data_IF_680255306268
#
_entry.id   IF_680255306268
#
_cell.length_a   1.000
_cell.length_b   1.000
_cell.length_c   1.000
_cell.angle_alpha   90.00
_cell.angle_beta   90.00
_cell.angle_gamma   90.00
#
_symmetry.space_group_name_H-M   'P 1'
#
loop_
_entity.id
_entity.type
_entity.pdbx_description
1 polymer ?
#
# COMPACT_ATOMS: atom_id res chain seq x y z
N UNK A 1 -0.04 -16.10 -10.50
CA UNK A 1 -0.73 -14.45 -10.68
C UNK A 1 -1.85 -15.05 -11.88
N UNK A 2 -3.75 -14.56 -10.99
CA UNK A 2 -4.50 -14.72 -11.82
C UNK A 2 -4.31 -13.56 -12.72
N UNK A 3 -4.55 -13.74 -14.48
CA UNK A 3 -4.65 -12.74 -15.48
C UNK A 3 -5.84 -12.39 -15.71
N UNK A 4 -5.88 -11.15 -14.19
CA UNK A 4 -7.07 -10.07 -14.25
C UNK A 4 -7.00 -9.11 -15.57
N UNK A 5 -8.39 -8.92 -16.52
CA UNK A 5 -7.86 -8.07 -17.85
C UNK A 5 -8.33 -6.58 -17.01
N UNK A 6 -7.25 -5.49 -16.30
CA UNK A 6 -7.57 -4.54 -16.38
C UNK A 6 -6.69 -3.40 -17.64
N UNK A 7 -7.92 -2.62 -17.52
CA UNK A 7 -7.60 -1.03 -18.67
C UNK A 7 -7.43 -0.26 -17.98
N UNK A 8 -6.79 0.69 -17.89
CA UNK A 8 -6.47 1.73 -17.80
C UNK A 8 -7.07 2.51 -18.65
N UNK A 9 -8.10 3.98 -17.80
CA UNK A 9 -8.37 4.93 -18.43
C UNK A 9 -7.60 6.31 -17.98
N UNK A 10 -7.27 6.64 -19.06
CA UNK A 10 -6.60 7.76 -18.64
C UNK A 10 -7.16 9.50 -19.22
N UNK A 11 -7.31 10.17 -18.91
CA UNK A 11 -7.46 11.81 -19.32
C UNK A 11 -6.83 12.35 -20.53
N UNK A 12 -7.80 13.68 -21.17
CA UNK A 12 -6.89 13.92 -21.91
C UNK A 12 -5.56 14.23 -22.27
N UNK A 13 -5.02 14.51 -21.08
CA UNK A 13 -3.22 14.66 -20.81
C UNK A 13 -2.84 13.22 -20.72
N UNK A 14 -3.63 12.38 -21.06
CA UNK A 14 -2.51 10.54 -21.16
C UNK A 14 -2.04 10.28 -19.38
N UNK A 15 -2.54 11.51 -18.69
CA UNK A 15 -2.56 10.55 -17.10
C UNK A 15 -3.62 9.65 -16.61
N UNK A 16 -3.35 8.88 -15.56
CA UNK A 16 -4.19 7.27 -15.40
C UNK A 16 -5.36 7.97 -14.47
N UNK A 17 -6.45 8.12 -14.93
CA UNK A 17 -7.77 8.52 -13.77
C UNK A 17 -8.39 7.45 -13.33
N UNK A 18 -7.98 6.21 -13.67
CA UNK A 18 -9.21 4.78 -13.52
C UNK A 18 -8.60 4.00 -13.92
N UNK A 19 -9.12 2.86 -13.07
CA UNK A 19 -8.77 1.10 -13.78
C UNK A 19 -10.44 0.72 -13.84
N UNK A 20 -10.63 0.49 -15.23
CA UNK A 20 -11.87 -0.77 -14.95
C UNK A 20 -11.17 -2.05 -15.30
N UNK A 21 -12.11 -2.66 -14.65
CA UNK A 21 -11.87 -4.49 -14.53
C UNK A 21 -13.62 -4.87 -15.24
N UNK A 22 -13.43 -6.30 -15.53
CA UNK A 22 -14.59 -6.74 -15.59
C UNK A 22 -14.97 -6.79 -14.09
N UNK A 23 -16.59 -6.69 -14.29
CA UNK A 23 -17.28 -7.10 -12.83
C UNK A 23 -17.12 -8.51 -12.39
N UNK A 24 -17.06 -9.74 -13.55
CA UNK A 24 -17.09 -10.81 -12.90
C UNK A 24 -15.62 -11.46 -12.33
N UNK A 25 -14.45 -10.54 -12.72
CA UNK A 25 -13.07 -10.28 -12.44
C UNK A 25 -12.96 -9.46 -11.21
N UNK A 26 -13.90 -8.68 -10.97
CA UNK A 26 -14.07 -8.07 -9.44
C UNK A 26 -14.69 -8.71 -8.49
N UNK A 27 -15.27 -9.42 -8.86
CA UNK A 27 -16.19 -10.50 -7.74
C UNK A 27 -15.02 -11.29 -7.28
N UNK A 28 -13.92 -11.71 -8.44
CA UNK A 28 -13.40 -12.71 -7.55
C UNK A 28 -12.11 -12.44 -6.78
N UNK A 29 -11.75 -10.96 -7.21
CA UNK A 29 -10.77 -10.24 -6.52
C UNK A 29 -11.41 -10.17 -4.98
N UNK A 30 -12.44 -9.51 -4.89
CA UNK A 30 -13.34 -9.25 -3.60
C UNK A 30 -13.56 -10.73 -2.99
N UNK A 31 -13.88 -11.41 -3.50
CA UNK A 31 -13.71 -13.34 -2.88
C UNK A 31 -12.09 -13.56 -2.06
N UNK A 32 -11.52 -13.05 -3.10
CA UNK A 32 -9.58 -13.41 -2.40
C UNK A 32 -9.17 -12.32 -1.34
N UNK A 33 -9.49 -11.03 -1.40
CA UNK A 33 -9.52 -9.94 -0.34
C UNK A 33 -9.70 -10.34 0.48
N UNK A 34 -11.47 -10.86 0.51
CA UNK A 34 -12.40 -10.88 2.06
C UNK A 34 -11.39 -12.33 2.68
N UNK A 35 -11.31 -13.61 1.95
CA UNK A 35 -10.44 -14.58 2.78
C UNK A 35 -9.12 -14.34 3.12
N UNK A 36 -8.31 -13.17 2.01
CA UNK A 36 -7.36 -12.38 2.61
C UNK A 36 -7.19 -11.53 4.08
N UNK A 37 -8.06 -10.90 3.97
CA UNK A 37 -8.52 -10.17 5.34
C UNK A 37 -8.79 -11.08 6.41
N UNK A 38 -9.68 -12.19 6.51
CA UNK A 38 -9.68 -13.06 7.75
C UNK A 38 -8.07 -13.80 8.08
N UNK A 39 -7.29 -13.81 6.84
CA UNK A 39 -6.08 -14.53 7.45
C UNK A 39 -5.10 -13.26 8.12
N UNK A 40 -5.06 -12.21 7.44
CA UNK A 40 -4.27 -11.05 8.35
C UNK A 40 -4.67 -10.35 9.24
N UNK A 41 -6.12 -10.38 9.31
CA UNK A 41 -6.41 -9.86 11.15
C UNK A 41 -5.89 -10.61 12.23
N UNK A 42 -5.09 -11.81 12.05
CA UNK A 42 -4.08 -12.73 13.27
C UNK A 42 -3.18 -11.76 13.69
N UNK A 43 -2.28 -11.46 12.19
CA UNK A 43 -1.02 -10.93 12.31
C UNK A 43 -0.48 -9.22 12.47
N UNK A 44 -1.56 -8.34 12.06
CA UNK A 44 -1.48 -7.01 12.29
C UNK A 44 -2.04 -6.22 13.42
N UNK A 45 -1.61 -6.82 14.64
CA UNK A 45 -1.54 -5.72 15.86
C UNK A 45 -0.95 -4.87 16.04
N UNK A 46 -1.15 -3.61 15.67
CA UNK A 46 -0.19 -2.39 15.60
C UNK A 46 0.21 -1.99 17.42
N UNK A 47 -0.71 -2.81 18.58
CA UNK A 47 -0.46 -2.72 19.56
C UNK A 47 0.97 -3.11 19.98
N UNK A 48 1.71 -4.19 19.53
CA UNK A 48 3.13 -4.59 19.45
C UNK A 48 3.79 -3.68 19.34
N UNK A 49 4.01 -2.73 19.11
CA UNK A 49 4.32 -1.12 18.64
C UNK A 49 4.14 -0.21 19.51
N UNK A 50 3.30 -0.26 20.36
CA UNK A 50 2.86 1.01 20.58
C UNK A 50 3.76 1.50 22.08
N UNK A 51 4.49 2.41 22.23
CA UNK A 51 4.95 2.60 23.18
C UNK A 51 6.15 2.19 23.17
N UNK A 52 6.92 1.38 22.23
CA UNK A 52 8.02 0.82 21.62
C UNK A 52 8.69 1.83 20.14
N UNK A 53 9.24 2.92 20.15
CA UNK A 53 9.64 3.69 19.69
C UNK A 53 11.17 2.93 19.80
N UNK A 54 11.62 2.08 19.08
CA UNK A 54 13.24 1.53 19.08
C UNK A 54 13.73 2.25 17.85
N UNK A 55 14.55 3.44 18.00
CA UNK A 55 15.02 4.23 17.04
C UNK A 55 16.43 3.64 16.79
N UNK A 56 16.61 3.53 15.57
CA UNK A 56 18.50 2.95 15.49
C UNK A 56 19.46 4.44 15.48
N UNK A 57 18.98 5.22 15.38
CA UNK A 57 19.88 6.65 14.91
C UNK A 57 18.81 7.47 15.38
N UNK A 58 19.84 8.46 16.17
CA UNK A 58 19.45 9.65 16.79
C UNK A 58 18.17 10.55 15.91
N UNK A 59 17.56 11.14 16.30
CA UNK A 59 16.28 11.60 15.65
C UNK A 59 17.08 13.19 14.50
N UNK A 60 18.24 13.82 15.94
CA UNK A 60 18.44 14.67 15.24
C UNK A 60 19.36 14.96 14.06
N UNK A 61 20.76 13.56 14.08
CA UNK A 61 21.22 13.20 13.11
C UNK A 61 21.08 13.23 11.94
N UNK A 62 19.37 11.96 12.36
CA UNK A 62 19.02 11.85 10.62
C UNK A 62 18.27 12.97 10.19
N UNK A 63 17.41 13.84 10.96
CA UNK A 63 16.70 15.01 10.52
C UNK A 63 18.16 16.19 10.03
N UNK A 64 19.72 16.24 10.86
CA UNK A 64 20.62 16.70 9.49
C UNK A 64 21.00 16.10 8.44
N UNK A 65 21.24 14.65 8.37
CA UNK A 65 21.65 14.05 6.92
C UNK A 65 20.31 14.45 5.86
N UNK A 66 19.10 14.13 6.08
CA UNK A 66 18.22 14.64 5.27
C UNK A 66 18.00 16.15 4.93
N UNK A 67 18.58 16.64 5.66
CA UNK A 67 18.71 18.20 5.24
C UNK A 67 20.03 18.46 4.47
N UNK A 68 21.23 17.85 4.91
CA UNK A 68 22.48 18.09 4.17
C UNK A 68 21.81 17.74 2.62
N UNK A 69 21.30 16.12 2.88
CA UNK A 69 21.28 15.90 1.67
C UNK A 69 20.72 16.49 -0.29
N UNK A 70 19.57 17.28 0.44
CA UNK A 70 19.06 18.65 0.04
C UNK A 70 19.32 20.13 -0.13
N UNK A 71 20.66 19.77 0.25
CA UNK A 71 21.67 21.28 -0.24
C UNK A 71 23.21 20.70 -1.20
#
# INVERSE_FOLDING_TARGET
MLPFKKKIVTDEAMHPVGVLIDYQDWQQIEKILAAYQLLQKEEFNLNQYTGVIKLNQDPLEYQQQIRDEWH
#
